data_IF_168579917757
#
_entry.id   IF_168579917757
#
_cell.length_a   1.000
_cell.length_b   1.000
_cell.length_c   1.000
_cell.angle_alpha   90.00
_cell.angle_beta   90.00
_cell.angle_gamma   90.00
#
_symmetry.space_group_name_H-M   'P 1'
#
loop_
_entity.id
_entity.type
_entity.pdbx_description
1 polymer ?
#
# COMPACT_ATOMS: atom_id res chain seq x y z
N UNK A 1 -32.37 -24.19 43.57
CA UNK A 1 -31.29 -24.90 44.58
C UNK A 1 -29.86 -24.71 44.17
N UNK A 2 -29.27 -23.53 44.09
CA UNK A 2 -27.72 -23.41 43.22
C UNK A 2 -27.22 -24.15 44.57
N UNK A 3 -26.76 -25.04 44.32
CA UNK A 3 -25.41 -25.87 44.71
C UNK A 3 -24.33 -25.47 44.88
N UNK A 4 -23.69 -24.29 45.14
CA UNK A 4 -22.60 -23.95 45.59
C UNK A 4 -21.36 -24.71 46.28
N UNK A 5 -20.70 -25.95 45.54
CA UNK A 5 -19.62 -26.54 46.16
C UNK A 5 -18.30 -26.81 45.74
N UNK A 6 -17.33 -27.12 46.54
CA UNK A 6 -16.18 -26.87 46.51
C UNK A 6 -15.70 -26.99 44.89
N UNK A 7 -15.12 -26.61 44.42
CA UNK A 7 -14.41 -26.37 43.44
C UNK A 7 -13.39 -27.49 43.04
N UNK A 8 -13.94 -28.49 42.15
CA UNK A 8 -13.61 -30.26 41.92
C UNK A 8 -12.27 -29.64 41.02
N UNK A 9 -10.94 -30.78 42.18
CA UNK A 9 -9.95 -30.90 41.55
C UNK A 9 -9.97 -31.59 40.07
N UNK A 10 -10.75 -32.38 40.00
CA UNK A 10 -10.99 -32.86 38.69
C UNK A 10 -11.60 -32.67 37.53
N UNK A 11 -12.27 -31.02 37.95
CA UNK A 11 -13.08 -30.19 37.04
C UNK A 11 -12.46 -29.76 35.72
N UNK A 12 -11.20 -29.26 36.20
CA UNK A 12 -10.51 -28.48 35.31
C UNK A 12 -9.63 -29.64 33.89
N UNK A 13 -9.15 -30.96 34.57
CA UNK A 13 -9.34 -31.97 34.18
C UNK A 13 -10.26 -32.54 33.06
N UNK A 14 -11.12 -33.09 33.31
CA UNK A 14 -13.15 -32.65 32.67
C UNK A 14 -12.78 -31.80 31.49
N UNK A 15 -12.88 -30.82 31.28
CA UNK A 15 -12.91 -29.50 30.82
C UNK A 15 -11.93 -29.76 29.75
N UNK A 16 -10.28 -30.17 30.03
CA UNK A 16 -9.78 -30.67 29.38
C UNK A 16 -9.96 -31.61 28.12
N UNK A 17 -10.68 -32.52 28.92
CA UNK A 17 -10.97 -33.82 28.14
C UNK A 17 -11.78 -33.75 26.99
N UNK A 18 -13.11 -32.31 27.40
CA UNK A 18 -14.08 -32.16 26.49
C UNK A 18 -13.68 -31.18 25.28
N UNK A 19 -12.49 -30.21 25.74
CA UNK A 19 -12.37 -29.28 24.83
C UNK A 19 -11.39 -30.34 23.62
N UNK A 20 -10.56 -31.25 24.09
CA UNK A 20 -10.10 -31.88 23.28
C UNK A 20 -10.82 -32.89 22.78
N UNK A 21 -11.63 -33.16 23.02
CA UNK A 21 -12.82 -34.09 21.82
C UNK A 21 -12.62 -35.83 22.76
N UNK A 22 -11.80 -35.90 23.67
CA UNK A 22 -10.98 -37.11 24.07
C UNK A 22 -12.43 -37.57 24.81
N UNK A 23 -13.33 -37.33 25.64
CA UNK A 23 -14.19 -37.98 26.73
C UNK A 23 -15.25 -38.47 25.57
N UNK A 24 -15.83 -39.88 25.92
CA UNK A 24 -15.37 -40.48 27.04
C UNK A 24 -13.69 -41.79 26.94
N UNK A 25 -14.19 -42.31 25.43
CA UNK A 25 -13.25 -43.35 25.14
C UNK A 25 -11.44 -43.11 25.25
N UNK A 26 -11.38 -41.88 25.02
CA UNK A 26 -9.60 -41.29 24.80
C UNK A 26 -9.26 -40.83 26.74
N UNK A 27 -10.08 -41.01 27.68
CA UNK A 27 -9.67 -40.60 28.74
C UNK A 27 -9.38 -41.62 30.14
N UNK A 28 -8.35 -41.24 30.66
CA UNK A 28 -8.06 -42.54 32.01
C UNK A 28 -8.97 -42.50 32.86
N UNK A 29 -9.31 -44.01 33.00
CA UNK A 29 -10.16 -45.03 34.01
C UNK A 29 -10.67 -44.54 34.78
N UNK A 30 -9.76 -43.52 36.21
CA UNK A 30 -10.33 -43.06 37.01
C UNK A 30 -11.38 -41.48 37.14
N UNK A 31 -11.00 -40.81 36.10
CA UNK A 31 -11.55 -39.22 35.50
C UNK A 31 -13.06 -40.59 35.12
N UNK A 32 -13.39 -40.84 34.42
CA UNK A 32 -14.70 -41.61 34.17
C UNK A 32 -15.10 -42.18 35.55
N UNK A 33 -14.07 -42.58 36.63
CA UNK A 33 -15.24 -43.42 37.50
C UNK A 33 -15.50 -41.92 38.44
N UNK A 34 -14.60 -41.27 38.52
CA UNK A 34 -15.08 -39.57 39.41
C UNK A 34 -16.41 -39.00 38.83
N UNK A 35 -16.37 -38.76 37.86
CA UNK A 35 -17.65 -38.17 36.77
C UNK A 35 -18.82 -38.94 37.08
N UNK A 36 -18.92 -40.25 37.31
CA UNK A 36 -19.91 -41.34 37.60
C UNK A 36 -20.28 -41.19 39.55
N UNK A 37 -19.35 -40.58 39.94
CA UNK A 37 -19.27 -40.27 41.57
C UNK A 37 -19.66 -38.98 41.84
N UNK A 38 -19.44 -37.85 41.14
CA UNK A 38 -19.10 -36.73 42.06
C UNK A 38 -20.54 -35.97 40.59
N UNK A 39 -21.71 -35.35 41.37
CA UNK A 39 -22.39 -34.77 40.83
C UNK A 39 -22.52 -32.85 39.97
N UNK A 40 -21.13 -32.36 40.39
CA UNK A 40 -20.95 -31.53 39.62
C UNK A 40 -20.28 -31.63 37.87
N UNK A 41 -19.23 -32.90 38.37
CA UNK A 41 -18.68 -33.25 37.16
C UNK A 41 -19.17 -34.20 36.25
N UNK A 42 -20.51 -34.65 36.86
CA UNK A 42 -21.57 -35.26 35.93
C UNK A 42 -22.67 -33.79 35.10
N UNK A 43 -22.68 -33.28 35.87
CA UNK A 43 -23.57 -31.95 35.60
C UNK A 43 -22.59 -31.18 34.63
N UNK A 44 -21.48 -31.00 34.60
CA UNK A 44 -21.12 -30.33 33.81
C UNK A 44 -20.85 -30.81 32.16
N UNK A 45 -20.66 -32.61 32.83
CA UNK A 45 -20.05 -33.11 31.26
C UNK A 45 -21.83 -33.58 30.81
N UNK A 46 -22.76 -33.15 31.35
CA UNK A 46 -24.08 -33.04 30.66
C UNK A 46 -24.04 -31.87 29.84
N UNK A 47 -23.87 -31.07 30.16
CA UNK A 47 -24.19 -29.84 29.87
C UNK A 47 -23.12 -29.47 28.71
N UNK A 48 -22.07 -29.84 28.90
CA UNK A 48 -21.09 -29.57 27.52
C UNK A 48 -20.93 -30.18 26.46
N UNK A 49 -21.90 -31.73 26.68
CA UNK A 49 -21.83 -32.82 25.89
C UNK A 49 -23.24 -32.27 24.86
N UNK A 50 -24.18 -31.64 25.70
CA UNK A 50 -25.66 -30.96 24.97
C UNK A 50 -25.15 -29.98 23.75
N UNK A 51 -24.43 -28.79 24.62
CA UNK A 51 -23.99 -27.98 23.53
C UNK A 51 -22.67 -28.32 22.79
N UNK A 52 -22.22 -29.58 22.83
CA UNK A 52 -21.33 -29.90 21.76
C UNK A 52 -22.38 -30.58 20.61
N UNK A 53 -23.39 -31.04 20.96
CA UNK A 53 -24.23 -31.79 19.61
C UNK A 53 -24.40 -30.49 19.41
N UNK A 54 -25.26 -29.44 19.94
CA UNK A 54 -25.85 -28.29 18.98
C UNK A 54 -25.14 -27.75 18.11
N UNK A 55 -24.01 -27.61 19.13
CA UNK A 55 -22.98 -26.86 17.95
C UNK A 55 -22.59 -27.96 16.62
N UNK A 56 -22.40 -29.17 16.27
CA UNK A 56 -22.63 -29.81 15.96
C UNK A 56 -23.55 -30.16 14.79
N UNK A 57 -24.78 -29.60 14.83
CA UNK A 57 -26.20 -30.00 14.14
C UNK A 57 -26.02 -28.58 13.74
N UNK A 58 -25.53 -27.22 14.17
CA UNK A 58 -25.61 -26.04 13.89
C UNK A 58 -24.42 -25.78 12.55
N UNK A 59 -23.51 -26.38 12.64
CA UNK A 59 -22.05 -26.53 12.05
C UNK A 59 -22.67 -27.03 10.79
N UNK A 60 -22.92 -28.44 11.07
CA UNK A 60 -23.82 -29.29 9.81
C UNK A 60 -25.08 -28.54 9.21
N UNK A 61 -25.62 -27.25 9.70
CA UNK A 61 -26.71 -26.74 9.11
C UNK A 61 -26.16 -25.39 8.31
N UNK A 62 -24.75 -24.99 8.70
CA UNK A 62 -24.52 -23.86 8.13
C UNK A 62 -24.28 -23.27 6.88
N UNK A 63 -24.62 -22.90 6.14
CA UNK A 63 -24.16 -22.47 4.60
C UNK A 63 -22.84 -21.96 4.65
N UNK A 64 -22.02 -22.93 3.82
CA UNK A 64 -20.19 -22.54 3.48
C UNK A 64 -21.11 -21.93 2.19
N UNK A 65 -19.43 -20.89 2.81
CA UNK A 65 -18.93 -20.09 1.15
C UNK A 65 -19.07 -20.56 -0.02
N UNK A 66 -19.34 -20.43 -1.07
CA UNK A 66 -19.13 -21.12 -2.68
C UNK A 66 -17.70 -21.20 -2.83
N UNK A 67 -16.88 -22.70 -3.28
CA UNK A 67 -15.72 -22.85 -3.09
C UNK A 67 -15.07 -21.57 -4.42
N UNK A 68 -15.95 -21.33 -5.27
CA UNK A 68 -15.51 -20.10 -5.83
C UNK A 68 -15.03 -18.69 -5.65
N UNK A 69 -15.69 -18.28 -4.50
CA UNK A 69 -15.61 -17.28 -3.45
C UNK A 69 -14.42 -17.18 -2.99
N UNK A 70 -14.20 -18.64 -2.27
CA UNK A 70 -13.20 -18.76 -0.92
C UNK A 70 -11.93 -18.49 -2.26
N UNK A 71 -11.74 -19.29 -3.36
CA UNK A 71 -11.12 -19.34 -4.41
C UNK A 71 -10.37 -18.09 -4.85
N UNK A 72 -11.37 -17.57 -5.07
CA UNK A 72 -11.73 -15.73 -6.05
C UNK A 72 -10.77 -15.13 -4.59
N UNK A 73 -10.96 -15.01 -3.73
CA UNK A 73 -10.29 -14.74 -2.70
C UNK A 73 -8.66 -14.79 -2.54
N UNK A 74 -8.81 -16.37 -2.00
CA UNK A 74 -7.35 -16.75 -2.12
C UNK A 74 -6.39 -15.96 -3.54
N UNK A 75 -7.11 -16.16 -4.78
CA UNK A 75 -6.09 -15.32 -6.02
C UNK A 75 -6.24 -14.15 -6.01
N UNK A 76 -7.09 -13.34 -5.52
CA UNK A 76 -7.15 -11.96 -5.13
C UNK A 76 -5.77 -11.89 -4.48
N UNK A 77 -5.41 -12.29 -2.86
CA UNK A 77 -4.46 -12.45 -2.25
C UNK A 77 -3.17 -12.49 -2.88
N UNK A 78 -2.64 -13.83 -3.89
CA UNK A 78 -1.85 -14.07 -4.23
C UNK A 78 -1.58 -13.29 -5.85
N UNK A 79 -2.70 -12.75 -6.18
CA UNK A 79 -2.41 -11.46 -7.64
C UNK A 79 -1.89 -10.59 -6.36
N UNK A 80 -2.03 -9.83 -5.55
CA UNK A 80 -1.30 -8.75 -4.54
C UNK A 80 -0.01 -9.31 -4.66
N UNK A 81 0.11 -9.91 -3.92
CA UNK A 81 1.79 -10.51 -3.48
C UNK A 81 2.60 -10.26 -5.01
N UNK A 82 2.13 -10.84 -6.39
CA UNK A 82 2.74 -10.77 -7.03
C UNK A 82 3.12 -9.55 -7.78
N UNK A 83 1.99 -8.21 -7.81
CA UNK A 83 1.98 -6.98 -7.95
C UNK A 83 3.14 -6.11 -7.14
N UNK A 84 2.74 -6.46 -6.03
CA UNK A 84 3.72 -5.71 -5.23
C UNK A 84 5.17 -6.37 -5.63
N UNK A 85 5.49 -7.69 -6.01
CA UNK A 85 7.14 -7.58 -6.65
C UNK A 85 6.99 -6.80 -7.71
N UNK A 86 5.93 -6.95 -8.83
CA UNK A 86 6.28 -6.15 -10.05
C UNK A 86 6.56 -4.40 -10.01
N UNK A 87 6.16 -4.22 -8.83
CA UNK A 87 6.47 -2.53 -8.83
C UNK A 87 7.78 -1.90 -8.22
N UNK A 88 8.05 -2.68 -7.76
CA UNK A 88 9.74 -2.33 -7.29
C UNK A 88 10.71 -2.40 -8.64
N UNK A 89 11.17 -3.18 -9.64
CA UNK A 89 11.91 -2.57 -10.48
C UNK A 89 11.07 -1.59 -11.27
N UNK A 90 9.73 -0.89 -11.12
CA UNK A 90 9.49 -0.12 -11.85
C UNK A 90 10.25 1.40 -11.51
N UNK A 91 10.14 1.63 -10.11
CA UNK A 91 10.51 2.36 -9.32
C UNK A 91 12.00 3.00 -10.16
N UNK A 92 12.34 1.75 -9.49
CA UNK A 92 14.62 1.54 -9.92
C UNK A 92 14.09 2.41 -11.64
N UNK A 93 13.93 2.22 -12.44
CA UNK A 93 14.16 2.30 -13.73
C UNK A 93 13.64 3.96 -13.65
N UNK A 94 12.56 4.18 -13.33
CA UNK A 94 12.24 5.78 -13.00
C UNK A 94 12.96 6.49 -12.61
N UNK A 95 14.01 6.43 -11.02
CA UNK A 95 14.63 6.45 -10.38
C UNK A 95 15.81 7.07 -11.12
N UNK A 96 16.52 6.02 -11.62
CA UNK A 96 17.50 5.67 -12.51
C UNK A 96 17.26 7.15 -14.13
N UNK A 97 16.36 6.96 -14.45
CA UNK A 97 16.11 7.87 -15.68
C UNK A 97 16.10 9.30 -15.23
N UNK A 98 15.34 9.86 -14.08
CA UNK A 98 15.24 10.96 -13.56
C UNK A 98 16.86 11.39 -13.05
N UNK A 99 17.39 10.78 -12.25
CA UNK A 99 18.80 10.99 -12.19
C UNK A 99 19.67 11.22 -13.30
N UNK A 100 20.02 10.60 -13.99
CA UNK A 100 20.57 10.98 -15.56
C UNK A 100 20.16 12.06 -16.30
N UNK A 101 18.86 12.29 -16.26
CA UNK A 101 18.08 13.59 -16.65
C UNK A 101 19.18 14.90 -16.10
N UNK A 102 18.52 15.05 -14.63
CA UNK A 102 19.24 15.27 -14.18
C UNK A 102 20.82 16.39 -14.00
N UNK A 103 21.28 15.06 -14.37
CA UNK A 103 23.05 15.00 -14.63
C UNK A 103 23.15 15.88 -15.44
N UNK A 104 22.14 15.42 -16.91
CA UNK A 104 22.35 16.17 -18.32
C UNK A 104 22.59 17.16 -18.06
N UNK A 105 21.04 18.07 -17.11
CA UNK A 105 20.81 19.44 -17.10
C UNK A 105 21.86 19.90 -16.33
N UNK A 106 22.51 19.50 -15.54
CA UNK A 106 23.66 20.25 -14.80
C UNK A 106 24.61 20.22 -15.71
N UNK A 107 25.04 19.59 -16.38
CA UNK A 107 26.39 19.09 -17.10
C UNK A 107 26.20 20.23 -18.07
N UNK A 108 24.76 20.36 -18.85
CA UNK A 108 24.77 21.10 -19.83
C UNK A 108 24.87 22.64 -19.27
N UNK A 109 24.27 22.91 -17.95
CA UNK A 109 24.28 24.01 -17.60
C UNK A 109 25.71 24.72 -17.05
N UNK A 110 26.41 23.46 -17.05
CA UNK A 110 27.51 24.04 -16.41
C UNK A 110 29.07 24.39 -17.64
N UNK A 111 28.29 23.74 -18.88
CA UNK A 111 29.35 23.49 -20.36
C UNK A 111 29.31 25.03 -20.75
N UNK A 112 27.61 25.37 -21.17
CA UNK A 112 26.85 25.89 -21.64
C UNK A 112 26.71 27.28 -21.03
N UNK A 113 26.99 27.44 -19.80
CA UNK A 113 27.20 28.72 -18.57
C UNK A 113 28.47 29.78 -19.15
N UNK A 114 29.10 29.36 -19.00
CA UNK A 114 30.29 30.07 -19.33
C UNK A 114 29.94 31.13 -20.66
N UNK A 115 29.71 30.12 -21.92
CA UNK A 115 29.61 30.55 -23.18
C UNK A 115 28.50 31.94 -23.12
N UNK A 116 27.05 31.73 -22.27
CA UNK A 116 26.13 32.47 -22.46
C UNK A 116 26.55 33.73 -21.56
N UNK A 117 26.83 33.33 -20.55
CA UNK A 117 27.56 34.41 -19.56
C UNK A 117 28.28 35.61 -20.44
N UNK A 118 29.14 34.61 -21.02
CA UNK A 118 30.26 35.45 -22.03
C UNK A 118 29.59 36.42 -23.39
N UNK A 119 28.21 35.91 -23.76
CA UNK A 119 27.69 36.24 -24.59
C UNK A 119 26.38 37.71 -24.41
N UNK A 120 26.11 37.62 -22.74
CA UNK A 120 25.81 38.27 -22.18
C UNK A 120 26.04 39.33 -22.01
N UNK A 121 27.59 39.24 -21.35
CA UNK A 121 28.21 40.26 -21.08
C UNK A 121 28.53 41.28 -21.85
N UNK A 122 28.51 40.21 -23.46
CA UNK A 122 29.14 40.78 -24.61
C UNK A 122 27.60 41.85 -24.97
N UNK A 123 26.67 41.26 -24.96
CA UNK A 123 25.56 42.11 -25.58
C UNK A 123 25.17 43.39 -24.66
N UNK A 124 25.42 43.38 -22.92
CA UNK A 124 25.11 44.26 -21.85
C UNK A 124 26.39 45.58 -22.49
N UNK A 125 27.07 45.13 -22.82
CA UNK A 125 28.07 45.83 -23.13
C UNK A 125 28.27 46.92 -24.14
N UNK A 126 27.51 46.43 -25.72
CA UNK A 126 27.13 46.82 -26.83
C UNK A 126 25.59 47.47 -26.43
N UNK A 127 24.90 47.02 -25.29
CA UNK A 127 23.95 47.72 -24.79
C UNK A 127 24.18 49.10 -24.52
N UNK A 128 24.94 48.55 -23.25
CA UNK A 128 25.64 50.31 -22.71
C UNK A 128 26.36 51.18 -23.46
N UNK A 129 27.16 50.52 -24.79
CA UNK A 129 27.82 51.47 -25.48
C UNK A 129 26.33 52.15 -26.52
N UNK A 130 25.71 51.71 -26.58
CA UNK A 130 24.51 52.16 -27.69
C UNK A 130 23.47 53.22 -26.70
N UNK A 131 23.60 52.57 -25.65
CA UNK A 131 22.80 54.14 -24.81
C UNK A 131 23.47 55.09 -24.44
N UNK A 132 24.74 55.07 -24.41
CA UNK A 132 25.86 56.23 -24.38
C UNK A 132 25.59 57.23 -25.50
N UNK A 133 24.68 56.50 -27.13
CA UNK A 133 24.87 57.31 -28.43
C UNK A 133 23.12 57.52 -28.67
N UNK A 134 22.71 58.19 -27.02
CA UNK A 134 21.41 59.19 -27.04
C UNK A 134 20.12 58.29 -27.10
N UNK A 135 18.92 59.04 -26.18
CA UNK A 135 17.62 58.16 -26.43
C UNK A 135 16.69 58.15 -27.78
N UNK A 136 17.25 58.23 -28.87
CA UNK A 136 16.71 58.27 -30.55
C UNK A 136 17.03 56.69 -30.95
N UNK A 137 17.89 56.36 -30.43
CA UNK A 137 18.29 55.09 -31.06
C UNK A 137 17.68 53.67 -30.69
N UNK A 138 17.13 54.51 -29.04
CA UNK A 138 16.65 53.12 -28.60
C UNK A 138 15.14 53.09 -28.83
N UNK A 139 14.96 53.93 -29.20
CA UNK A 139 13.42 54.03 -29.62
C UNK A 139 13.50 52.74 -30.92
N UNK A 140 13.98 53.41 -32.10
CA UNK A 140 14.58 52.15 -32.84
C UNK A 140 14.64 50.64 -32.79
N UNK A 141 15.86 50.56 -31.74
CA UNK A 141 16.14 49.18 -31.46
C UNK A 141 15.36 48.52 -30.47
N UNK A 142 14.20 48.79 -29.81
CA UNK A 142 12.94 48.65 -29.18
C UNK A 142 11.97 47.86 -29.80
N UNK A 143 11.67 49.27 -31.24
CA UNK A 143 10.61 48.34 -32.00
C UNK A 143 11.43 47.21 -32.77
N UNK A 144 12.69 47.46 -33.45
CA UNK A 144 12.83 46.61 -34.11
C UNK A 144 12.87 44.86 -33.28
N UNK A 145 13.39 44.93 -31.92
CA UNK A 145 13.39 43.92 -31.56
C UNK A 145 12.18 43.31 -30.80
N UNK A 146 10.68 43.98 -31.04
CA UNK A 146 9.44 43.82 -30.33
C UNK A 146 8.78 43.24 -31.72
N UNK A 147 8.85 43.92 -32.86
CA UNK A 147 8.76 43.23 -34.02
C UNK A 147 9.63 41.90 -34.43
N UNK A 148 10.56 41.43 -33.92
CA UNK A 148 11.21 40.50 -34.20
C UNK A 148 10.82 39.27 -33.30
N UNK A 149 10.22 39.63 -31.57
CA UNK A 149 9.59 38.59 -31.39
C UNK A 149 8.08 38.28 -31.42
N UNK A 150 6.79 39.23 -31.81
CA UNK A 150 6.31 39.29 -32.12
C UNK A 150 6.11 38.68 -33.19
N UNK A 151 6.64 38.17 -34.55
CA UNK A 151 6.94 37.59 -35.80
C UNK A 151 6.51 36.10 -35.41
N UNK A 152 7.51 35.66 -34.74
CA UNK A 152 7.83 34.28 -34.87
C UNK A 152 6.63 33.73 -33.62
N UNK A 153 5.93 34.37 -32.88
CA UNK A 153 4.70 34.16 -31.86
C UNK A 153 3.56 33.88 -32.92
N UNK A 154 3.46 34.58 -33.08
CA UNK A 154 2.50 34.69 -34.98
C UNK A 154 2.26 33.60 -35.33
N UNK A 155 3.92 33.10 -36.00
CA UNK A 155 3.87 32.04 -36.68
C UNK A 155 3.61 30.54 -35.60
N UNK A 156 3.80 30.49 -34.18
CA UNK A 156 3.82 29.93 -33.44
C UNK A 156 2.40 29.24 -33.24
N UNK A 157 1.79 29.91 -32.66
CA UNK A 157 0.17 30.18 -32.74
C UNK A 157 -0.91 29.68 -33.83
N UNK A 158 -0.68 30.01 -35.22
CA UNK A 158 -1.15 29.51 -35.98
C UNK A 158 -0.75 28.07 -36.93
N UNK A 159 0.50 27.40 -36.40
CA UNK A 159 1.06 26.06 -36.54
C UNK A 159 0.18 25.04 -35.25
N UNK A 160 -0.02 25.47 -34.59
CA UNK A 160 -0.94 24.81 -33.19
C UNK A 160 -1.90 24.64 -32.92
N UNK A 161 -2.65 25.44 -34.09
CA UNK A 161 -4.63 24.75 -34.22
C UNK A 161 -5.03 24.09 -35.14
N UNK A 162 -3.97 23.11 -35.71
CA UNK A 162 -4.24 21.99 -36.61
C UNK A 162 -3.69 20.77 -36.00
#
# INVERSE_FOLDING_TARGET
MIVRNAACVHETELLAALQGSRWPDACDESLRTHVGSCPSCTQLADLALALLEDHRTLMLGAPVPSSAIVWWRAQMRSRREAAERATQPIMVIQGLAAACAAGLLIAAAGFFGPTFRGALDWLRGAANAVTGLGPMLIGVAAAIGLALIIAPLALYFTFHEE
#
